data_IF_546475992701
#
_entry.id   IF_546475992701
#
_cell.length_a   1.000
_cell.length_b   1.000
_cell.length_c   1.000
_cell.angle_alpha   90.00
_cell.angle_beta   90.00
_cell.angle_gamma   90.00
#
_symmetry.space_group_name_H-M   'P 1'
#
loop_
_entity.id
_entity.type
_entity.pdbx_description
1 polymer ?
#
# COMPACT_ATOMS: atom_id res chain seq x y z
N UNK A 1 -22.99 1.78 -9.44
CA UNK A 1 -21.20 2.03 -9.57
C UNK A 1 -20.74 1.05 -9.02
N UNK A 2 -19.87 -0.35 -9.60
CA UNK A 2 -19.85 -1.27 -8.73
C UNK A 2 -18.67 -1.22 -8.41
N UNK A 3 -18.38 -1.55 -7.03
CA UNK A 3 -17.24 -1.10 -5.89
C UNK A 3 -16.15 -1.85 -6.33
N UNK A 4 -14.67 -1.54 -6.27
CA UNK A 4 -13.77 -2.57 -6.58
C UNK A 4 -13.53 -2.81 -5.33
N UNK A 5 -13.37 -4.30 -5.79
CA UNK A 5 -12.95 -5.39 -4.39
C UNK A 5 -11.88 -5.90 -4.72
N UNK A 6 -10.34 -5.25 -5.04
CA UNK A 6 -9.59 -6.29 -5.42
C UNK A 6 -8.55 -7.15 -4.30
N UNK A 7 -8.15 -8.49 -4.74
CA UNK A 7 -7.74 -9.27 -3.80
C UNK A 7 -6.00 -8.43 -3.65
N UNK A 8 -5.60 -7.83 -4.35
CA UNK A 8 -4.64 -6.99 -4.33
C UNK A 8 -3.66 -5.92 -5.11
N UNK A 9 -3.24 -5.22 -4.65
CA UNK A 9 -2.91 -3.38 -5.50
C UNK A 9 -0.90 -3.61 -5.93
N UNK A 10 -0.96 -3.23 -6.86
CA UNK A 10 0.48 -2.54 -7.14
C UNK A 10 1.01 -1.89 -6.48
N UNK A 11 1.65 -1.61 -6.15
CA UNK A 11 2.53 -0.27 -5.40
C UNK A 11 3.56 0.31 -6.46
N UNK A 12 3.18 1.51 -6.61
CA UNK A 12 4.35 2.31 -7.62
C UNK A 12 5.52 3.15 -7.09
N UNK A 13 5.17 3.22 -5.57
CA UNK A 13 6.49 3.45 -4.95
C UNK A 13 7.48 3.62 -5.32
N UNK A 14 8.51 2.40 -5.59
CA UNK A 14 9.50 2.52 -6.14
C UNK A 14 9.96 2.13 -7.29
N UNK A 15 8.55 2.91 -8.33
CA UNK A 15 8.73 3.11 -9.80
C UNK A 15 9.52 4.69 -10.24
N UNK A 16 10.39 4.79 -11.27
CA UNK A 16 10.97 6.37 -11.74
C UNK A 16 12.27 6.25 -11.90
N UNK A 17 12.78 6.14 -10.75
CA UNK A 17 14.36 6.42 -10.67
C UNK A 17 15.09 5.98 -10.38
N UNK A 18 15.91 5.19 -11.82
CA UNK A 18 17.37 4.20 -11.32
C UNK A 18 18.29 4.75 -10.07
N UNK A 19 18.53 6.13 -10.21
CA UNK A 19 19.06 6.74 -9.03
C UNK A 19 18.45 6.52 -7.34
N UNK A 20 17.09 6.67 -7.53
CA UNK A 20 16.44 6.19 -6.21
C UNK A 20 16.45 5.11 -5.85
N UNK A 21 16.21 3.99 -6.70
CA UNK A 21 16.21 2.40 -6.93
C UNK A 21 17.32 2.16 -6.09
N UNK A 22 18.44 2.13 -6.62
CA UNK A 22 20.05 2.34 -6.41
C UNK A 22 20.05 2.89 -5.31
N UNK A 23 19.67 4.00 -4.99
CA UNK A 23 20.19 4.47 -3.17
C UNK A 23 18.87 3.70 -2.56
N UNK A 24 17.95 3.44 -2.52
CA UNK A 24 17.45 3.57 -1.51
C UNK A 24 17.52 1.64 -1.16
N UNK A 25 17.52 0.54 -3.15
CA UNK A 25 17.04 -0.33 -2.90
C UNK A 25 17.96 -1.25 -3.47
N UNK A 26 18.81 -1.03 -3.41
CA UNK A 26 20.27 -0.95 -3.89
C UNK A 26 19.86 -1.75 -5.74
N UNK A 27 19.38 -1.58 -6.18
CA UNK A 27 18.72 -2.15 -7.81
C UNK A 27 18.33 -0.97 -8.57
N UNK A 28 18.72 -1.02 -9.52
CA UNK A 28 18.20 0.10 -10.21
C UNK A 28 17.02 -0.84 -11.34
N UNK A 29 16.10 -0.80 -12.21
CA UNK A 29 14.99 -1.43 -13.00
C UNK A 29 14.88 -0.30 -13.69
N UNK A 30 15.45 -0.59 -15.08
CA UNK A 30 14.77 -0.13 -16.47
C UNK A 30 13.18 0.34 -16.37
N UNK A 31 12.71 1.18 -17.37
CA UNK A 31 11.51 1.68 -17.99
C UNK A 31 10.76 0.06 -18.27
N UNK A 32 11.58 -0.28 -19.18
CA UNK A 32 11.03 -1.19 -20.16
C UNK A 32 10.61 -2.24 -19.11
N UNK A 33 11.37 -2.82 -18.07
CA UNK A 33 11.31 -3.63 -17.26
C UNK A 33 10.04 -3.74 -16.34
N UNK A 34 9.69 -2.22 -16.17
CA UNK A 34 8.65 -1.86 -15.60
C UNK A 34 7.05 -2.08 -15.80
N UNK A 35 7.21 -1.67 -17.50
CA UNK A 35 6.85 -1.88 -17.95
C UNK A 35 5.82 -3.36 -18.47
N UNK A 36 6.68 -4.55 -18.76
CA UNK A 36 6.49 -5.48 -18.41
C UNK A 36 6.24 -5.84 -17.64
N UNK A 37 6.58 -5.09 -16.16
CA UNK A 37 5.51 -5.57 -14.76
C UNK A 37 4.08 -5.06 -15.10
N UNK A 38 3.97 -4.07 -15.36
CA UNK A 38 2.37 -3.94 -15.24
C UNK A 38 1.71 -4.90 -16.57
N UNK A 39 2.41 -4.97 -17.28
CA UNK A 39 1.48 -5.55 -18.49
C UNK A 39 1.32 -7.09 -18.06
N UNK A 40 2.06 -7.33 -17.26
CA UNK A 40 2.12 -8.96 -16.61
C UNK A 40 0.75 -8.94 -15.24
N UNK A 41 0.49 -7.53 -14.51
CA UNK A 41 -0.30 -6.98 -13.82
C UNK A 41 -1.69 -7.05 -14.40
N UNK A 42 -2.01 -6.67 -15.82
CA UNK A 42 -2.99 -6.79 -16.80
C UNK A 42 -3.53 -7.88 -17.11
N UNK A 43 -2.52 -8.70 -17.35
CA UNK A 43 -2.62 -10.18 -17.51
C UNK A 43 -3.46 -11.13 -16.60
N UNK A 44 -2.69 -10.61 -15.36
CA UNK A 44 -3.17 -11.53 -14.16
C UNK A 44 -4.42 -10.47 -13.29
N UNK A 45 -5.27 -9.68 -13.96
CA UNK A 45 -6.65 -9.14 -13.48
C UNK A 45 -6.21 -8.17 -12.12
N UNK A 46 -4.77 -7.97 -11.88
CA UNK A 46 -4.22 -6.76 -10.90
C UNK A 46 -4.31 -5.49 -11.52
N UNK A 47 -5.22 -4.92 -11.68
CA UNK A 47 -5.62 -4.18 -12.17
C UNK A 47 -5.22 -2.49 -11.87
N UNK A 48 -5.54 -2.82 -10.16
CA UNK A 48 -5.25 -0.92 -9.54
C UNK A 48 -3.91 -0.83 -9.12
N UNK A 49 -3.27 0.29 -9.34
CA UNK A 49 -1.90 0.98 -9.37
C UNK A 49 -1.75 1.93 -8.38
N UNK A 50 -1.33 1.84 -6.95
CA UNK A 50 -1.55 2.74 -6.07
C UNK A 50 -0.21 3.65 -6.13
N UNK A 51 -0.63 4.78 -5.91
CA UNK A 51 0.40 5.83 -6.32
C UNK A 51 0.65 6.60 -5.14
N UNK A 52 1.25 8.22 -5.40
CA UNK A 52 1.23 9.03 -4.85
C UNK A 52 2.64 9.92 -5.70
N UNK A 53 2.32 11.75 -4.95
CA UNK A 53 3.26 12.68 -5.70
C UNK A 53 4.46 12.46 -5.56
N UNK A 54 4.98 12.11 -4.64
CA UNK A 54 6.48 11.88 -4.27
C UNK A 54 6.89 10.73 -4.85
N UNK A 55 6.06 9.42 -5.06
CA UNK A 55 6.79 8.31 -5.14
C UNK A 55 7.68 8.43 -6.93
N UNK A 56 8.77 7.77 -6.47
CA UNK A 56 9.71 7.53 -7.76
C UNK A 56 10.51 9.01 -8.27
N UNK A 57 10.48 9.98 -6.96
CA UNK A 57 10.89 11.21 -6.83
C UNK A 57 9.88 12.61 -7.85
N UNK A 58 8.87 11.63 -7.99
CA UNK A 58 7.92 12.35 -8.65
C UNK A 58 7.57 11.93 -10.44
N UNK A 59 8.01 10.73 -10.39
CA UNK A 59 8.16 10.01 -11.72
C UNK A 59 7.37 8.85 -11.97
N UNK A 60 6.75 8.27 -10.70
CA UNK A 60 5.74 6.95 -11.20
C UNK A 60 4.48 7.29 -12.07
N UNK A 61 4.03 8.72 -11.35
CA UNK A 61 2.42 9.24 -12.26
C UNK A 61 2.63 9.35 -13.77
N UNK A 62 4.06 9.87 -13.81
CA UNK A 62 4.28 9.93 -15.16
C UNK A 62 4.75 9.05 -16.04
N UNK A 63 5.10 7.81 -15.81
CA UNK A 63 5.04 6.57 -16.26
C UNK A 63 3.74 5.66 -16.63
N UNK A 64 2.68 6.03 -15.72
CA UNK A 64 1.84 5.47 -15.49
C UNK A 64 1.00 6.03 -16.97
N UNK A 65 0.95 7.60 -16.89
CA UNK A 65 0.42 8.16 -18.46
C UNK A 65 1.40 7.75 -19.27
N UNK A 66 2.57 7.66 -19.34
CA UNK A 66 3.35 7.21 -20.65
C UNK A 66 3.09 5.75 -20.95
N UNK A 67 3.09 5.00 -20.23
CA UNK A 67 2.31 3.66 -20.65
C UNK A 67 0.95 3.22 -20.88
N UNK A 68 0.40 3.83 -20.81
CA UNK A 68 -1.34 3.62 -20.80
C UNK A 68 -1.96 3.58 -19.83
N UNK A 69 -2.95 4.11 -19.49
CA UNK A 69 -3.59 4.24 -18.19
C UNK A 69 -5.37 3.90 -18.13
N UNK A 70 -5.73 3.51 -19.10
CA UNK A 70 -6.71 3.51 -19.70
C UNK A 70 -7.61 2.09 -19.60
N UNK A 71 -6.72 0.85 -19.41
CA UNK A 71 -7.11 -0.38 -18.82
C UNK A 71 -6.63 -0.45 -17.96
N UNK A 72 -6.40 0.47 -16.68
CA UNK A 72 -6.58 0.21 -15.43
C UNK A 72 -6.71 0.87 -14.43
N UNK A 73 -7.20 0.93 -12.84
CA UNK A 73 -7.37 1.85 -12.26
C UNK A 73 -6.39 2.43 -11.68
N UNK A 74 -6.57 3.81 -11.27
CA UNK A 74 -5.71 4.46 -10.33
C UNK A 74 -5.92 5.02 -9.12
N UNK A 75 -5.40 4.18 -8.28
CA UNK A 75 -5.02 4.62 -6.91
C UNK A 75 -4.63 5.79 -6.60
N UNK A 76 -4.71 6.76 -6.05
CA UNK A 76 -3.71 8.26 -6.00
C UNK A 76 -4.14 9.06 -4.36
N UNK A 77 -3.54 9.63 -4.08
CA UNK A 77 -3.12 10.71 -2.80
C UNK A 77 -3.03 11.89 -2.69
N UNK A 78 -3.71 12.24 -1.63
CA UNK A 78 -3.11 13.34 -1.65
C UNK A 78 -2.97 13.83 -0.64
N UNK A 79 -1.29 14.33 -0.21
CA UNK A 79 -0.88 14.41 1.03
C UNK A 79 -0.60 16.00 1.49
N UNK A 80 -2.05 16.45 2.42
CA UNK A 80 -1.80 17.64 3.23
C UNK A 80 -0.46 17.79 3.24
N UNK A 81 -0.45 19.14 3.52
CA UNK A 81 1.34 19.87 4.27
C UNK A 81 0.70 20.21 5.59
N UNK A 82 1.39 21.12 6.34
CA UNK A 82 1.11 21.09 7.94
C UNK A 82 0.31 22.18 7.79
N UNK A 83 -0.20 22.90 7.59
CA UNK A 83 -1.10 24.03 7.33
C UNK A 83 -1.97 24.16 6.16
N UNK A 84 -3.37 24.05 6.26
CA UNK A 84 -4.50 23.90 5.28
C UNK A 84 -4.52 25.30 4.57
N UNK A 85 -4.34 25.32 3.11
CA UNK A 85 -4.62 26.09 2.39
C UNK A 85 -5.71 25.72 0.99
N UNK A 86 -6.51 26.78 1.11
CA UNK A 86 -7.73 26.65 0.13
C UNK A 86 -7.51 26.21 -1.25
N UNK A 87 -7.81 25.53 -1.87
CA UNK A 87 -7.78 24.76 -2.98
C UNK A 87 -6.44 23.77 -3.46
N UNK A 88 -5.98 23.40 -2.48
CA UNK A 88 -4.85 22.45 -2.16
C UNK A 88 -5.02 21.52 -2.70
N UNK A 89 -6.13 20.99 -2.51
CA UNK A 89 -6.74 19.62 -2.99
C UNK A 89 -7.09 19.29 -4.50
N UNK A 90 -7.16 20.89 -5.08
CA UNK A 90 -8.16 20.18 -6.73
C UNK A 90 -6.38 20.74 -7.03
N UNK A 91 -5.69 21.84 -7.18
CA UNK A 91 -4.37 22.03 -7.58
C UNK A 91 -3.55 20.55 -7.41
N UNK A 92 -3.53 19.63 -6.35
CA UNK A 92 -2.66 18.36 -6.29
C UNK A 92 -3.76 17.16 -7.41
N UNK A 93 -4.83 17.02 -7.35
CA UNK A 93 -5.34 16.38 -8.05
C UNK A 93 -5.23 16.86 -9.69
N UNK A 94 -5.29 17.98 -10.09
CA UNK A 94 -4.98 18.29 -11.62
C UNK A 94 -3.63 18.41 -11.71
N UNK A 95 -2.83 18.31 -11.19
CA UNK A 95 -1.59 17.79 -11.54
C UNK A 95 -1.25 16.69 -11.49
N UNK A 96 -1.82 15.56 -10.61
CA UNK A 96 -2.07 14.11 -10.98
C UNK A 96 -2.77 13.42 -12.45
N UNK A 97 -4.03 14.48 -12.46
CA UNK A 97 -4.69 13.67 -13.78
C UNK A 97 -4.06 14.28 -14.66
N UNK A 98 -3.35 15.13 -14.72
CA UNK A 98 -2.46 15.67 -16.23
C UNK A 98 -1.21 14.71 -16.51
N UNK A 99 -0.74 14.22 -15.58
CA UNK A 99 0.38 13.30 -15.51
C UNK A 99 -0.01 11.57 -15.93
N UNK A 100 -1.34 11.20 -15.20
CA UNK A 100 -1.77 10.38 -15.85
C UNK A 100 -2.57 10.24 -17.18
N UNK A 101 -2.83 11.35 -17.47
CA UNK A 101 -3.57 11.66 -19.42
C UNK A 101 -4.80 11.17 -18.99
N UNK A 102 -5.10 11.48 -17.75
CA UNK A 102 -7.11 10.99 -16.96
C UNK A 102 -7.75 12.19 -16.57
N UNK A 103 -9.00 12.42 -17.07
CA UNK A 103 -10.20 12.91 -16.39
C UNK A 103 -10.54 12.93 -15.14
N UNK A 104 -10.44 11.29 -14.61
CA UNK A 104 -10.15 10.85 -12.93
C UNK A 104 -10.12 10.22 -12.77
N UNK A 105 -9.56 9.92 -11.50
CA UNK A 105 -8.83 8.89 -11.15
C UNK A 105 -10.13 7.90 -10.29
N UNK A 106 -9.73 6.67 -10.10
CA UNK A 106 -11.07 5.83 -9.59
C UNK A 106 -10.65 5.70 -8.17
N UNK A 107 -9.71 5.79 -7.56
CA UNK A 107 -9.61 6.19 -5.68
C UNK A 107 -8.86 7.19 -5.64
N UNK A 108 -9.05 8.30 -4.36
CA UNK A 108 -8.76 9.51 -3.81
C UNK A 108 -8.31 9.15 -2.38
N UNK A 109 -7.06 9.31 -1.59
CA UNK A 109 -6.75 9.12 -0.60
C UNK A 109 -6.38 10.52 -0.09
N UNK A 110 -6.84 10.64 1.05
CA UNK A 110 -6.95 11.80 1.95
C UNK A 110 -5.52 11.12 2.94
N UNK A 111 -4.31 11.11 2.57
CA UNK A 111 -2.67 10.37 2.74
C UNK A 111 -2.46 10.90 4.16
N UNK A 112 -3.12 11.99 4.96
CA UNK A 112 -2.42 11.60 6.46
C UNK A 112 -3.89 12.80 7.63
N UNK A 113 -4.40 12.19 8.46
CA UNK A 113 -5.22 13.00 8.87
C UNK A 113 -5.11 14.14 9.75
N UNK A 114 -4.95 15.43 8.76
CA UNK A 114 -4.46 16.89 8.48
C UNK A 114 -5.39 17.69 8.42
N UNK A 115 -6.29 18.67 8.91
CA UNK A 115 -7.49 19.23 8.65
C UNK A 115 -8.30 18.51 8.22
N UNK A 116 -8.74 17.21 8.51
CA UNK A 116 -9.48 16.74 7.75
C UNK A 116 -11.20 17.09 7.25
N UNK A 117 -11.53 17.82 8.04
CA UNK A 117 -12.72 18.44 7.28
C UNK A 117 -12.99 19.33 6.40
N UNK A 118 -11.77 20.30 6.23
CA UNK A 118 -11.32 20.92 5.32
C UNK A 118 -11.29 20.52 4.28
N UNK A 119 -10.08 19.43 3.78
CA UNK A 119 -9.53 18.31 3.29
C UNK A 119 -10.75 17.75 2.60
N UNK A 120 -11.22 16.63 3.31
CA UNK A 120 -12.52 16.08 3.08
C UNK A 120 -13.51 17.00 1.77
N UNK A 121 -13.91 18.24 2.67
CA UNK A 121 -14.74 19.29 1.82
C UNK A 121 -14.35 19.54 0.84
N UNK A 122 -12.75 19.75 0.18
CA UNK A 122 -12.52 19.96 -1.28
C UNK A 122 -12.33 18.51 -1.49
N UNK A 123 -12.58 16.95 -1.12
CA UNK A 123 -12.53 16.08 -1.91
C UNK A 123 -14.30 15.90 -2.38
N UNK A 124 -14.71 15.96 -1.54
CA UNK A 124 -16.34 16.00 -1.83
C UNK A 124 -16.70 16.49 -3.09
N UNK A 125 -16.13 18.08 -2.99
CA UNK A 125 -16.49 19.08 -4.22
C UNK A 125 -16.15 18.20 -5.40
N UNK A 126 -14.60 17.80 -5.61
CA UNK A 126 -14.09 16.55 -6.46
C UNK A 126 -14.90 15.41 -7.05
N UNK A 127 -15.38 14.84 -6.14
CA UNK A 127 -16.17 13.79 -6.51
C UNK A 127 -17.20 14.20 -6.86
N UNK A 128 -18.47 14.81 -6.44
CA UNK A 128 -19.56 15.66 -7.12
C UNK A 128 -19.12 16.31 -8.54
N UNK A 129 -18.03 16.70 -9.02
CA UNK A 129 -17.19 16.91 -10.36
C UNK A 129 -17.43 15.57 -11.06
N UNK A 130 -17.08 14.61 -10.28
CA UNK A 130 -17.03 13.54 -11.15
C UNK A 130 -15.03 13.05 -11.35
N UNK A 131 -14.30 13.88 -10.76
CA UNK A 131 -12.92 13.75 -10.64
C UNK A 131 -12.58 13.02 -10.19
N UNK A 132 -13.28 12.17 -8.81
CA UNK A 132 -12.78 10.92 -8.11
C UNK A 132 -13.92 10.04 -8.22
N UNK A 133 -13.81 8.72 -8.22
CA UNK A 133 -14.75 7.79 -8.14
C UNK A 133 -15.09 7.41 -7.10
N UNK A 134 -14.03 7.53 -5.76
CA UNK A 134 -14.03 6.15 -4.83
C UNK A 134 -13.31 7.22 -3.69
N UNK A 135 -13.68 8.16 -3.14
CA UNK A 135 -12.40 8.19 -1.75
C UNK A 135 -12.51 7.34 -0.54
N UNK A 136 -11.42 7.41 0.02
CA UNK A 136 -10.43 6.77 0.82
C UNK A 136 -9.43 7.61 1.95
N UNK A 137 -9.29 7.44 3.14
CA UNK A 137 -8.46 7.98 4.24
C UNK A 137 -7.58 6.80 4.13
N UNK A 138 -6.10 7.56 4.44
CA UNK A 138 -4.62 6.89 5.16
C UNK A 138 -3.78 7.19 6.46
N UNK A 139 -3.81 6.38 6.96
CA UNK A 139 -2.88 6.59 8.06
C UNK A 139 -4.02 7.15 9.03
N UNK A 140 -4.92 6.90 9.35
CA UNK A 140 -5.89 7.04 10.35
C UNK A 140 -6.50 6.22 11.55
N UNK A 141 -6.00 6.98 12.33
CA UNK A 141 -6.92 6.19 13.79
C UNK A 141 -7.79 5.71 13.91
N UNK A 142 -8.86 5.07 14.77
CA UNK A 142 -9.82 4.88 14.69
C UNK A 142 -10.92 5.97 15.11
N UNK A 143 -10.94 6.90 15.72
CA UNK A 143 -11.24 8.32 16.49
C UNK A 143 -11.47 8.70 14.62
N UNK A 144 -10.41 9.54 14.04
CA UNK A 144 -10.25 10.09 12.76
C UNK A 144 -10.78 9.00 11.91
N UNK A 145 -10.72 7.89 11.64
CA UNK A 145 -11.93 7.16 10.68
C UNK A 145 -13.44 7.39 10.99
N UNK A 146 -13.56 7.15 11.88
CA UNK A 146 -15.20 7.55 12.57
C UNK A 146 -15.41 8.88 12.25
N UNK A 147 -14.83 10.12 12.35
CA UNK A 147 -14.78 11.10 12.03
C UNK A 147 -15.02 11.24 10.63
N UNK A 148 -14.45 10.59 9.63
CA UNK A 148 -13.62 10.77 8.74
C UNK A 148 -15.12 10.55 7.70
N UNK A 149 -15.55 9.22 8.01
CA UNK A 149 -16.78 8.22 7.65
C UNK A 149 -18.25 9.36 8.24
N UNK A 150 -18.33 10.22 9.24
CA UNK A 150 -19.27 10.89 9.94
C UNK A 150 -19.30 12.03 8.69
N UNK A 151 -18.39 12.48 8.20
CA UNK A 151 -18.54 13.47 6.89
C UNK A 151 -18.78 12.93 5.64
N UNK A 152 -18.43 11.73 5.26
CA UNK A 152 -18.93 11.46 4.36
C UNK A 152 -20.30 10.58 4.53
N UNK A 153 -20.57 9.94 5.06
CA UNK A 153 -21.80 9.60 5.27
C UNK A 153 -23.03 11.09 5.14
N UNK A 154 -22.76 12.05 5.69
CA UNK A 154 -23.44 13.26 5.35
C UNK A 154 -23.94 13.68 4.26
N UNK A 155 -22.79 14.18 3.46
CA UNK A 155 -22.35 13.83 2.46
C UNK A 155 -23.03 12.58 1.13
N UNK A 156 -23.66 11.41 1.89
CA UNK A 156 -24.04 10.07 0.97
C UNK A 156 -23.11 9.80 0.34
N UNK A 157 -21.51 10.28 0.56
CA UNK A 157 -20.90 9.32 0.55
C UNK A 157 -19.93 7.57 1.18
N UNK A 158 -19.86 6.98 -0.02
CA UNK A 158 -20.00 6.20 0.84
C UNK A 158 -18.31 6.20 1.06
N UNK A 159 -17.49 5.90 2.17
CA UNK A 159 -16.31 5.56 3.04
C UNK A 159 -15.74 4.58 2.20
N UNK A 160 -14.93 4.68 1.15
CA UNK A 160 -14.29 3.53 0.28
C UNK A 160 -13.55 2.38 1.20
N UNK A 161 -12.44 2.94 1.58
CA UNK A 161 -11.07 2.42 2.49
C UNK A 161 -10.60 3.08 2.93
N UNK A 162 -10.11 2.57 4.01
CA UNK A 162 -9.09 2.72 5.14
C UNK A 162 -7.17 1.86 4.60
N UNK A 163 -6.33 2.48 4.40
CA UNK A 163 -5.09 2.43 3.82
C UNK A 163 -4.24 3.00 4.93
N UNK A 164 -3.39 2.05 5.66
CA UNK A 164 -3.14 2.41 6.76
C UNK A 164 -1.42 1.00 6.72
N UNK A 165 -0.58 1.38 7.45
CA UNK A 165 1.00 0.44 7.72
C UNK A 165 0.31 -0.78 8.24
N UNK A 166 0.27 -2.02 7.43
CA UNK A 166 0.27 -3.63 7.98
C UNK A 166 0.86 -4.61 7.22
N UNK A 167 1.19 -5.16 8.69
CA UNK A 167 2.20 -6.81 7.69
C UNK A 167 2.19 -7.84 8.99
N UNK A 168 2.90 -8.38 8.85
CA UNK A 168 3.14 -9.40 9.59
C UNK A 168 3.69 -9.31 11.15
N UNK A 169 4.26 -8.33 11.02
CA UNK A 169 5.04 -8.08 12.39
C UNK A 169 4.61 -6.69 12.65
N UNK A 170 3.76 -5.97 12.32
CA UNK A 170 2.86 -4.40 12.35
C UNK A 170 1.55 -4.93 12.30
N UNK A 171 1.11 -4.97 13.59
CA UNK A 171 -0.43 -4.91 13.71
C UNK A 171 -0.94 -4.28 14.45
N UNK A 172 -0.10 -3.25 15.02
CA UNK A 172 -1.12 -2.53 15.76
C UNK A 172 -2.59 -2.08 15.42
N UNK A 173 -2.79 -1.77 14.07
CA UNK A 173 -3.80 -1.10 13.19
C UNK A 173 -5.10 -2.67 13.99
N UNK A 174 -4.56 -3.78 13.85
CA UNK A 174 -5.22 -4.64 14.30
C UNK A 174 -6.07 -4.63 15.84
N UNK A 175 -4.90 -4.62 16.77
CA UNK A 175 -4.82 -4.38 17.98
C UNK A 175 -5.95 -2.83 18.56
N UNK A 176 -5.65 -2.07 17.66
CA UNK A 176 -6.55 -0.68 17.89
C UNK A 176 -8.05 -0.75 17.41
N UNK A 177 -8.48 -1.94 17.09
CA UNK A 177 -9.90 -2.36 16.36
C UNK A 177 -10.59 -1.59 15.47
N UNK A 178 -8.85 -0.91 14.24
CA UNK A 178 -9.60 -0.53 13.04
C UNK A 178 -9.39 -1.06 12.25
N UNK A 179 -9.20 -1.98 12.05
CA UNK A 179 -9.02 -3.38 11.40
C UNK A 179 -10.47 -3.94 11.31
N UNK A 180 -10.87 -4.43 12.58
CA UNK A 180 -12.18 -4.89 13.21
C UNK A 180 -13.68 -3.86 12.17
N UNK A 181 -13.47 -3.03 13.23
CA UNK A 181 -14.44 -1.74 12.41
C UNK A 181 -14.50 -1.55 11.14
N UNK A 182 -13.35 -1.70 10.07
CA UNK A 182 -13.49 -1.52 8.60
C UNK A 182 -14.55 -2.74 8.41
N UNK A 183 -13.83 -4.09 8.89
CA UNK A 183 -14.73 -4.70 8.55
C UNK A 183 -16.47 -5.04 8.88
N UNK A 184 -16.52 -4.63 10.15
CA UNK A 184 -18.11 -4.08 10.69
C UNK A 184 -18.65 -3.27 10.08
N UNK A 185 -17.72 -2.11 9.08
CA UNK A 185 -18.52 -0.98 8.60
C UNK A 185 -18.63 -1.72 6.77
N UNK A 186 -18.06 -2.46 6.39
CA UNK A 186 -18.22 -3.53 5.14
C UNK A 186 -17.08 -2.33 4.12
N UNK A 187 -16.37 -1.43 5.16
CA UNK A 187 -14.89 -0.68 4.47
C UNK A 187 -13.97 -1.85 4.25
N UNK A 188 -13.31 -1.59 3.08
CA UNK A 188 -11.77 -2.13 2.64
C UNK A 188 -10.78 -1.44 3.44
N UNK A 189 -9.51 -2.51 4.28
CA UNK A 189 -8.87 -2.02 5.03
C UNK A 189 -7.50 -2.93 3.33
N UNK A 190 -6.63 -1.42 3.32
CA UNK A 190 -5.15 -1.63 2.58
C UNK A 190 -4.76 -2.04 3.27
N UNK A 191 -3.39 -2.39 3.04
CA UNK A 191 -2.22 -2.70 4.13
C UNK A 191 -0.68 -2.14 3.09
N UNK A 192 -0.16 -1.16 3.27
CA UNK A 192 1.15 -0.73 2.73
C UNK A 192 1.98 -1.41 3.96
N UNK A 193 3.49 -1.20 3.09
CA UNK A 193 4.65 -1.81 3.72
C UNK A 193 4.70 -3.00 4.13
N UNK A 194 3.44 -4.21 3.47
CA UNK A 194 3.39 -5.75 3.71
C UNK A 194 4.70 -6.29 3.98
N UNK A 195 5.70 -6.16 3.22
CA UNK A 195 7.47 -6.74 3.31
C UNK A 195 8.14 -5.75 3.88
N UNK A 196 7.75 -4.83 4.66
CA UNK A 196 8.65 -4.06 6.04
C UNK A 196 9.92 -3.59 4.83
N UNK A 197 9.69 -2.87 4.03
CA UNK A 197 10.36 -2.43 3.29
C UNK A 197 12.10 -3.54 2.61
N UNK A 198 11.23 -4.39 2.79
CA UNK A 198 12.30 -5.84 2.38
C UNK A 198 12.75 -6.87 3.68
N UNK A 199 12.65 -6.47 4.72
CA UNK A 199 12.51 -7.02 5.56
C UNK A 199 11.99 -8.34 6.06
N UNK A 200 10.72 -8.25 4.82
CA UNK A 200 9.94 -9.90 5.38
C UNK A 200 10.24 -10.22 3.85
N UNK A 201 11.56 -10.53 3.26
CA UNK A 201 12.21 -11.41 1.91
C UNK A 201 12.62 -12.27 2.91
N UNK A 202 13.56 -12.79 1.55
CA UNK A 202 14.41 -13.90 1.88
C UNK A 202 15.88 -13.26 2.51
N UNK A 203 16.14 -13.90 3.66
CA UNK A 203 17.29 -13.19 4.44
C UNK A 203 18.62 -13.59 3.61
N UNK A 204 19.10 -14.59 2.42
CA UNK A 204 20.15 -14.81 1.89
C UNK A 204 20.19 -14.19 0.90
N UNK A 205 18.95 -13.22 0.15
CA UNK A 205 19.54 -12.14 -0.96
C UNK A 205 19.91 -11.22 -0.55
N UNK A 206 21.19 -11.01 -1.08
CA UNK A 206 22.12 -9.88 -0.57
C UNK A 206 21.84 -8.87 -1.70
N UNK A 207 20.78 -7.65 -0.71
CA UNK A 207 20.97 -6.64 -1.54
C UNK A 207 22.23 -5.76 -1.11
N UNK A 208 22.78 -5.36 -2.13
CA UNK A 208 23.91 -4.07 -2.53
C UNK A 208 23.74 -3.17 -2.14
N UNK A 209 24.57 -2.47 -1.03
CA UNK A 209 24.70 -1.09 -1.02
C UNK A 209 23.39 -0.20 -0.75
N UNK A 210 22.65 -0.90 -0.39
CA UNK A 210 21.05 -0.02 0.40
C UNK A 210 22.11 0.47 2.03
N UNK A 211 21.62 1.86 2.12
CA UNK A 211 21.26 2.28 3.53
C UNK A 211 20.60 2.22 4.67
N UNK A 212 19.45 1.38 4.10
CA UNK A 212 18.44 0.62 4.82
C UNK A 212 19.04 -0.64 5.23
N UNK A 213 19.84 -0.96 4.25
CA UNK A 213 20.45 -2.57 4.94
C UNK A 213 21.51 -2.20 6.14
N UNK A 214 22.15 -1.22 6.20
CA UNK A 214 22.58 -0.83 7.31
C UNK A 214 21.94 -0.77 8.57
N UNK A 215 20.95 0.20 8.20
CA UNK A 215 19.63 0.71 9.42
C UNK A 215 18.71 -0.48 10.21
N UNK A 216 18.88 -1.75 9.03
CA UNK A 216 18.17 -2.79 9.52
C UNK A 216 18.92 -4.11 9.67
N UNK A 217 20.16 -4.17 9.70
CA UNK A 217 20.97 -5.50 9.74
C UNK A 217 20.88 -6.35 10.96
N UNK A 218 20.99 -5.31 12.37
CA UNK A 218 20.77 -5.63 13.52
C UNK A 218 19.32 -6.74 13.73
N UNK A 219 18.57 -5.95 12.81
CA UNK A 219 16.65 -6.09 12.92
C UNK A 219 16.78 -7.89 12.30
N UNK A 220 17.32 -7.90 11.22
CA UNK A 220 17.84 -8.89 10.11
C UNK A 220 17.77 -10.01 11.11
N UNK A 221 18.55 -10.16 12.24
CA UNK A 221 19.28 -11.13 12.64
C UNK A 221 18.28 -11.81 14.19
N UNK A 222 17.62 -10.86 14.76
CA UNK A 222 16.49 -10.98 15.17
C UNK A 222 15.18 -11.49 14.37
N UNK A 223 14.75 -11.02 13.50
CA UNK A 223 13.58 -12.09 12.43
C UNK A 223 14.11 -13.51 12.49
N UNK A 224 15.00 -14.13 12.94
CA UNK A 224 15.59 -15.47 12.31
C UNK A 224 14.85 -16.61 12.68
N UNK A 225 14.07 -16.30 13.91
CA UNK A 225 12.75 -17.42 14.34
C UNK A 225 11.82 -17.44 13.32
N UNK A 226 10.93 -16.10 13.17
CA UNK A 226 10.11 -15.38 11.93
C UNK A 226 10.35 -15.81 10.62
N UNK A 227 11.95 -15.61 9.93
CA UNK A 227 11.95 -16.06 8.85
C UNK A 227 11.97 -17.82 8.43
N UNK A 228 11.97 -18.91 9.89
CA UNK A 228 12.20 -20.06 9.79
C UNK A 228 10.56 -20.95 9.59
N UNK A 229 9.86 -20.05 10.42
CA UNK A 229 8.27 -19.93 10.59
C UNK A 229 7.59 -19.94 9.29
N UNK A 230 8.24 -18.78 8.31
CA UNK A 230 7.15 -18.55 7.26
C UNK A 230 7.76 -19.59 6.22
N UNK A 231 9.33 -19.79 6.21
CA UNK A 231 9.72 -21.15 5.47
C UNK A 231 9.35 -22.26 5.80
N UNK A 232 8.64 -22.49 7.24
CA UNK A 232 8.23 -24.10 6.73
C UNK A 232 6.73 -24.18 6.46
N UNK A 233 5.97 -22.52 6.72
CA UNK A 233 4.81 -22.22 5.72
C UNK A 233 5.01 -22.16 4.45
N UNK A 234 5.68 -21.40 3.58
CA UNK A 234 6.15 -21.33 2.35
C UNK A 234 6.30 -23.10 1.64
N UNK A 235 7.17 -23.96 2.48
CA UNK A 235 7.40 -25.02 1.84
C UNK A 235 6.39 -25.88 1.37
N UNK A 236 5.01 -25.74 2.63
CA UNK A 236 3.78 -26.22 2.43
C UNK A 236 2.90 -25.99 1.11
N UNK A 237 2.92 -24.95 1.17
CA UNK A 237 1.74 -24.37 -0.19
C UNK A 237 3.20 -24.29 -0.99
N UNK A 238 4.30 -24.00 -1.54
CA UNK A 238 5.40 -24.08 -2.72
C UNK A 238 5.43 -22.87 -2.87
N UNK A 239 5.12 -21.84 -1.74
CA UNK A 239 6.04 -20.40 -1.97
C UNK A 239 6.86 -19.66 -1.12
N UNK A 240 7.13 -18.68 -2.20
CA UNK A 240 8.39 -18.09 -0.57
C UNK A 240 8.48 -17.18 0.76
N UNK A 241 8.69 -16.88 1.35
CA UNK A 241 8.56 -16.14 2.14
C UNK A 241 7.83 -14.72 1.84
N UNK A 242 8.30 -14.23 0.90
CA UNK A 242 7.59 -13.15 0.52
C UNK A 242 6.20 -12.95 0.67
N UNK A 243 6.24 -14.55 -0.50
CA UNK A 243 4.31 -14.47 -0.39
C UNK A 243 3.58 -15.20 0.67
N UNK A 244 4.52 -15.72 1.35
CA UNK A 244 3.60 -15.98 3.29
C UNK A 244 3.75 -14.84 3.39
N UNK A 245 4.17 -13.63 3.50
CA UNK A 245 3.76 -12.35 4.15
C UNK A 245 2.59 -11.57 3.32
N UNK A 246 2.42 -11.77 2.21
CA UNK A 246 1.65 -11.29 1.32
C UNK A 246 0.24 -12.43 1.35
N UNK A 247 -0.30 -13.62 1.22
CA UNK A 247 -0.48 -14.58 1.85
C UNK A 247 -1.50 -14.15 3.18
N UNK A 248 -0.64 -13.62 3.97
CA UNK A 248 -0.85 -13.37 5.95
C UNK A 248 -2.29 -12.23 5.40
N UNK A 249 -1.63 -11.28 4.77
CA UNK A 249 -2.56 -9.82 4.65
C UNK A 249 -3.95 -10.49 4.30
N UNK A 250 -4.15 -11.42 2.54
CA UNK A 250 -5.04 -11.57 2.60
C UNK A 250 -5.86 -12.47 3.18
N UNK A 251 -5.37 -13.72 3.83
CA UNK A 251 -6.16 -14.52 4.51
C UNK A 251 -6.61 -13.57 6.04
N UNK A 252 -6.26 -12.67 6.33
CA UNK A 252 -6.95 -12.09 7.46
C UNK A 252 -7.86 -11.03 6.59
N UNK A 253 -8.66 -11.01 5.25
CA UNK A 253 -9.09 -10.03 4.38
C UNK A 253 -8.68 -8.86 4.28
N UNK A 254 -7.30 -8.52 4.60
CA UNK A 254 -6.98 -7.39 4.23
C UNK A 254 -6.42 -7.22 2.78
N UNK A 255 -6.38 -5.83 2.19
CA UNK A 255 -6.11 -6.06 0.65
C UNK A 255 -4.16 -5.62 0.76
N UNK A 256 -3.32 -6.28 0.19
CA UNK A 256 -1.85 -6.28 0.44
C UNK A 256 -1.94 -4.96 -0.57
N UNK A 257 -0.89 -4.20 -0.48
CA UNK A 257 -0.36 -3.25 -1.24
C UNK A 257 1.18 -3.37 -1.73
N UNK A 258 1.13 -4.51 -2.76
CA UNK A 258 2.66 -4.71 -2.82
C UNK A 258 3.80 -3.76 -4.27
N UNK A 259 5.09 -3.75 -3.93
CA UNK A 259 5.74 -2.97 -4.44
C UNK A 259 6.24 -3.93 -5.60
N UNK A 260 5.37 -4.07 -7.04
CA UNK A 260 6.22 -5.13 -8.52
C UNK A 260 7.01 -4.25 -9.24
N UNK A 261 7.95 -4.12 -9.60
CA UNK A 261 9.08 -3.47 -10.35
C UNK A 261 9.40 -4.54 -11.73
N UNK A 262 9.25 -5.81 -11.29
CA UNK A 262 9.58 -7.04 -12.47
C UNK A 262 8.29 -8.19 -12.18
N UNK A 263 8.26 -8.44 -13.47
CA UNK A 263 7.21 -9.42 -14.47
C UNK A 263 7.15 -10.76 -12.99
N UNK A 264 8.15 -11.18 -12.60
CA UNK A 264 8.06 -12.42 -11.68
C UNK A 264 7.54 -11.74 -10.23
N UNK A 265 8.03 -10.74 -10.13
CA UNK A 265 7.18 -10.20 -8.70
C UNK A 265 5.77 -10.41 -8.71
N UNK A 266 5.49 -9.33 -9.89
CA UNK A 266 3.88 -9.77 -9.76
C UNK A 266 2.79 -11.42 -10.27
N UNK A 267 3.71 -12.25 -10.70
CA UNK A 267 3.38 -13.69 -10.86
C UNK A 267 3.87 -13.89 -9.22
N UNK A 268 4.32 -13.84 -8.40
CA UNK A 268 4.12 -13.59 -6.99
C UNK A 268 3.17 -13.71 -5.88
N UNK A 269 3.14 -11.92 -6.65
CA UNK A 269 1.79 -11.95 -6.14
C UNK A 269 0.80 -12.02 -6.09
N UNK A 270 0.38 -12.44 -7.56
CA UNK A 270 -0.65 -13.05 -7.77
C UNK A 270 -0.75 -14.58 -7.01
N UNK A 271 0.17 -15.74 -7.43
CA UNK A 271 0.06 -16.47 -6.45
C UNK A 271 -0.56 -16.63 -5.26
N UNK A 272 0.50 -15.46 -4.07
CA UNK A 272 0.56 -15.53 -2.71
C UNK A 272 -0.64 -15.10 -2.44
N UNK A 273 -1.35 -14.02 -3.12
CA UNK A 273 -3.14 -13.75 -2.59
C UNK A 273 -4.05 -14.68 -2.85
N UNK A 274 -3.86 -15.69 -4.10
CA UNK A 274 -4.52 -17.01 -4.17
C UNK A 274 -4.47 -18.21 -2.69
N UNK A 275 -3.41 -17.98 -2.42
CA UNK A 275 -2.96 -19.19 -1.46
C UNK A 275 -3.69 -19.09 -0.07
N UNK A 276 -4.40 -20.54 -0.11
CA UNK A 276 -5.32 -20.11 1.45
C UNK A 276 -4.10 -20.86 2.54
N UNK A 277 -4.26 -20.30 3.63
CA UNK A 277 -3.17 -20.45 4.64
C UNK A 277 -4.51 -20.92 5.56
N UNK A 278 -4.22 -22.15 6.38
CA UNK A 278 -4.89 -22.78 7.37
C UNK A 278 -4.87 -21.70 8.21
N UNK A 279 -5.98 -21.96 9.45
CA UNK A 279 -6.19 -21.15 10.57
C UNK A 279 -4.97 -21.48 11.83
N UNK A 280 -4.03 -22.48 11.70
CA UNK A 280 -3.28 -23.17 12.46
C UNK A 280 -2.10 -22.44 11.93
N UNK A 281 -1.99 -22.48 10.47
CA UNK A 281 -0.48 -21.47 10.36
C UNK A 281 -0.51 -20.42 10.72
N UNK A 282 -1.78 -19.78 10.34
CA UNK A 282 -1.65 -18.39 10.68
C UNK A 282 -1.61 -17.86 12.18
N UNK A 283 -2.05 -18.76 13.07
CA UNK A 283 -1.66 -18.43 14.53
C UNK A 283 -0.69 -18.63 15.04
N UNK A 284 0.32 -19.88 14.12
CA UNK A 284 1.51 -20.14 14.43
C UNK A 284 2.37 -18.56 13.97
N UNK A 285 2.36 -18.40 12.40
CA UNK A 285 3.19 -17.38 12.56
C UNK A 285 2.92 -15.83 13.13
N UNK A 286 1.42 -15.56 13.22
CA UNK A 286 1.28 -14.39 14.73
C UNK A 286 1.95 -14.75 15.68
N UNK A 287 2.41 -15.76 16.47
CA UNK A 287 3.02 -16.49 17.61
C UNK A 287 4.19 -16.14 17.76
N UNK A 288 4.76 -16.65 16.32
CA UNK A 288 6.09 -16.39 16.28
C UNK A 288 6.80 -15.00 16.09
N UNK A 289 6.00 -14.07 15.29
CA UNK A 289 6.08 -12.66 14.85
C UNK A 289 6.10 -12.14 16.59
N UNK A 290 4.96 -12.18 17.35
CA UNK A 290 4.60 -11.59 18.80
C UNK A 290 5.91 -11.82 19.36
N UNK A 291 6.85 -13.44 19.45
CA UNK A 291 7.75 -13.55 20.10
C UNK A 291 9.17 -12.78 19.62
N UNK A 292 9.70 -12.32 18.14
CA UNK A 292 10.44 -11.73 18.20
C UNK A 292 10.08 -10.28 18.29
N UNK A 293 9.16 -9.58 18.51
CA UNK A 293 8.67 -8.36 19.10
C UNK A 293 9.85 -7.18 18.28
N UNK A 294 9.86 -7.72 16.70
CA UNK A 294 10.97 -6.37 16.05
C UNK A 294 9.28 -5.62 15.27
N UNK A 295 9.72 -3.89 16.03
CA UNK A 295 8.97 -2.95 15.16
C UNK A 295 10.17 -2.40 13.97
N UNK A 296 9.65 -2.25 12.57
CA UNK A 296 10.45 -1.52 11.84
C UNK A 296 9.82 0.00 11.87
N UNK A 297 10.41 0.71 11.41
CA UNK A 297 10.12 1.99 10.93
C UNK A 297 8.63 1.90 10.46
N UNK A 298 7.91 2.29 11.68
CA UNK A 298 5.92 1.71 11.29
C UNK A 298 5.47 2.81 10.72
N UNK A 299 4.24 2.68 11.72
CA UNK A 299 3.25 3.60 11.17
C UNK A 299 3.28 5.22 11.99
N UNK A 300 4.17 5.15 12.87
CA UNK A 300 4.64 6.50 13.44
C UNK A 300 5.80 7.26 12.44
N UNK A 301 6.39 6.68 11.13
CA UNK A 301 7.16 7.54 10.47
C UNK A 301 6.34 8.69 9.40
N UNK A 302 5.42 8.27 9.40
CA UNK A 302 4.29 9.61 8.69
C UNK A 302 3.76 10.36 9.63
N UNK A 303 3.37 10.42 11.49
CA UNK A 303 2.57 10.76 11.92
C UNK A 303 3.80 11.99 12.46
N UNK A 304 4.92 11.56 12.34
CA UNK A 304 5.64 12.58 12.70
C UNK A 304 5.63 14.02 11.83
N UNK A 305 5.15 13.63 10.75
CA UNK A 305 5.48 14.81 10.21
C UNK A 305 4.32 15.59 10.14
N UNK A 306 3.07 15.49 10.91
CA UNK A 306 1.92 16.19 10.90
C UNK A 306 1.96 16.36 13.01
N UNK A 307 2.94 16.29 13.27
CA UNK A 307 3.15 16.78 14.78
C UNK A 307 4.12 17.93 14.91
#
# INVERSE_FOLDING_TARGET
>A
MDILKPIAVIGANSWGSAAYGKLLRGSSVDTATIKNAMETAKEKDLLIFDLAQDYGLGKAQKMIGEFGSEDIYISAKFTPGKKYVPGQVRRSLERDLSEFRRSYVDIYWLHLPTDIEKNLAEIIVLYNEGKIRHIGISNFNLAECKKAKSILDYAKIPLYGVQNHYSLISRDWEQSGVVAWCKDNGISFWAWAVLEEGMLTDPRVKTKGSIMKLIFSRKKKKLRPLYAAMNRVGKRHNITIPQVAEAFCTNKGIVPICGCRKPYQVEQLYEAVNTKLTQKEMRFLETVADKVNVKILGADMFRFAVK
#
